data_IF_390211487393
#
_entry.id   IF_390211487393
#
_cell.length_a   1.000
_cell.length_b   1.000
_cell.length_c   1.000
_cell.angle_alpha   90.00
_cell.angle_beta   90.00
_cell.angle_gamma   90.00
#
_symmetry.space_group_name_H-M   'P 1'
#
loop_
_entity.id
_entity.type
_entity.pdbx_description
1 polymer ?
#
# COMPACT_ATOMS: atom_id res chain seq x y z
N UNK A 1 21.16 -1.11 -9.77
CA UNK A 1 20.19 -0.39 -8.90
C UNK A 1 18.75 -1.37 -8.54
N UNK A 2 18.43 -1.57 -7.37
CA UNK A 2 17.45 -2.35 -6.96
C UNK A 2 16.12 -1.75 -6.99
N UNK A 3 15.60 -2.44 -8.18
CA UNK A 3 14.02 -2.03 -8.38
C UNK A 3 13.24 -1.86 -7.32
N UNK A 4 12.65 -1.29 -6.83
CA UNK A 4 11.66 -1.02 -6.04
C UNK A 4 10.52 -2.19 -6.03
N UNK A 5 10.26 -2.69 -4.89
CA UNK A 5 8.88 -4.37 -5.13
C UNK A 5 7.43 -2.89 -5.60
N UNK A 6 7.42 -1.97 -5.25
CA UNK A 6 6.09 -1.28 -5.01
C UNK A 6 5.97 -0.99 -6.46
N UNK A 7 7.06 -0.78 -7.18
CA UNK A 7 7.20 -0.56 -8.80
C UNK A 7 6.70 -1.90 -9.77
N UNK A 8 6.81 -2.97 -9.46
CA UNK A 8 6.80 -3.92 -10.32
C UNK A 8 5.76 -4.53 -9.96
N UNK A 9 4.62 -4.08 -11.46
CA UNK A 9 3.27 -4.39 -10.97
C UNK A 9 3.45 -5.95 -11.36
N UNK A 10 3.98 -6.25 -12.36
CA UNK A 10 4.34 -8.04 -12.99
C UNK A 10 4.30 -9.10 -11.31
N UNK A 11 5.47 -8.52 -10.22
CA UNK A 11 5.23 -9.19 -9.29
C UNK A 11 4.10 -9.26 -8.52
N UNK A 12 4.00 -7.76 -8.44
CA UNK A 12 2.29 -7.44 -7.26
C UNK A 12 1.08 -8.26 -8.14
N UNK A 13 1.23 -8.40 -9.46
CA UNK A 13 0.29 -9.42 -9.73
C UNK A 13 0.15 -10.87 -9.67
N UNK A 14 1.28 -11.27 -9.66
CA UNK A 14 2.06 -12.72 -9.30
C UNK A 14 1.78 -13.11 -8.03
N UNK A 15 1.80 -12.35 -6.96
CA UNK A 15 1.86 -12.50 -5.75
C UNK A 15 0.28 -12.14 -5.65
N UNK A 16 -0.78 -12.19 -6.41
CA UNK A 16 -1.71 -11.45 -5.98
C UNK A 16 -1.97 -10.65 -5.01
N UNK A 17 -1.31 -9.48 -4.94
CA UNK A 17 -1.38 -8.70 -3.59
C UNK A 17 -2.88 -7.50 -4.17
N UNK A 18 -4.16 -7.51 -2.96
CA UNK A 18 -4.84 -6.75 -2.95
C UNK A 18 -5.06 -5.55 -2.78
N UNK A 19 -4.11 -5.42 -1.70
CA UNK A 19 -3.82 -3.84 -0.92
C UNK A 19 -2.40 -3.24 -1.12
N UNK A 20 -1.87 -1.97 -1.08
CA UNK A 20 -1.06 -1.53 -1.21
C UNK A 20 -1.00 -0.31 0.10
N UNK A 21 -0.34 -0.50 1.30
CA UNK A 21 0.20 0.31 2.12
C UNK A 21 1.35 1.35 1.93
N UNK A 22 1.45 2.50 1.42
CA UNK A 22 2.67 3.18 1.30
C UNK A 22 3.04 3.94 2.31
N UNK A 23 4.08 3.72 3.35
CA UNK A 23 4.35 4.23 4.52
C UNK A 23 5.18 6.03 3.58
N UNK A 24 5.50 6.09 2.41
CA UNK A 24 6.12 7.06 2.46
C UNK A 24 5.70 7.94 1.02
N UNK A 25 4.42 7.63 1.30
CA UNK A 25 3.53 8.53 0.36
C UNK A 25 3.69 10.37 -0.10
N UNK A 26 3.73 10.19 -1.04
CA UNK A 26 4.54 11.81 -1.69
C UNK A 26 5.92 11.69 -1.96
N UNK A 27 6.59 10.61 -1.36
CA UNK A 27 7.69 10.30 -1.63
C UNK A 27 8.79 10.85 -3.35
N UNK A 28 9.52 11.56 -3.27
CA UNK A 28 10.09 11.03 -4.59
C UNK A 28 10.82 10.04 -5.10
N UNK A 29 11.17 9.75 -4.46
CA UNK A 29 12.08 8.38 -4.02
C UNK A 29 11.38 6.77 -4.58
N UNK A 30 10.26 6.87 -4.01
CA UNK A 30 9.24 5.89 -4.73
C UNK A 30 7.83 6.61 -4.96
N UNK A 31 7.85 7.33 -6.06
CA UNK A 31 6.67 8.00 -6.78
C UNK A 31 5.55 7.34 -7.01
N UNK A 32 5.49 6.25 -6.71
CA UNK A 32 3.78 6.04 -6.59
C UNK A 32 2.50 6.43 -5.87
N UNK A 33 1.20 6.75 -6.52
CA UNK A 33 -0.02 7.14 -5.67
C UNK A 33 -0.47 5.99 -6.26
N UNK A 34 -2.10 6.59 -6.07
CA UNK A 34 -3.49 5.76 -6.29
C UNK A 34 -2.64 5.24 -8.08
N UNK A 35 -3.07 6.61 -8.51
CA UNK A 35 -2.86 7.17 -10.24
C UNK A 35 -1.67 5.94 -10.68
N UNK A 36 -0.46 5.28 -9.64
CA UNK A 36 0.32 4.52 -10.68
C UNK A 36 -0.12 3.10 -10.41
N UNK A 37 -0.93 2.48 -9.59
CA UNK A 37 -1.91 1.14 -9.65
C UNK A 37 -3.12 0.98 -10.27
N UNK A 38 -3.64 2.47 -11.11
CA UNK A 38 -4.69 2.55 -11.64
C UNK A 38 -4.95 1.27 -12.72
N UNK A 39 -4.30 0.42 -13.31
CA UNK A 39 -4.35 -0.81 -14.41
C UNK A 39 -4.42 -1.94 -13.60
N UNK A 40 -4.18 -2.00 -11.88
CA UNK A 40 -4.42 -3.75 -11.07
C UNK A 40 -5.74 -3.32 -9.91
N UNK A 41 -6.32 -4.24 -9.94
CA UNK A 41 -7.16 -4.22 -8.80
C UNK A 41 -7.04 -4.32 -7.46
N UNK A 42 -6.17 -2.46 -7.17
CA UNK A 42 -6.03 -2.58 -5.46
C UNK A 42 -6.10 -1.74 -4.83
N UNK A 43 -6.53 -1.96 -3.53
CA UNK A 43 -6.55 -0.53 -2.88
C UNK A 43 -5.37 -0.18 -2.57
N UNK A 44 -5.66 1.35 -2.56
CA UNK A 44 -4.06 1.99 -2.10
C UNK A 44 -4.91 2.91 -0.73
N UNK A 45 -3.74 2.66 0.30
CA UNK A 45 -4.18 3.69 1.75
C UNK A 45 -2.26 4.08 1.22
N UNK A 46 -2.31 5.76 1.28
CA UNK A 46 -0.88 6.48 2.22
C UNK A 46 -0.78 6.64 2.96
N UNK A 47 0.44 6.68 3.82
CA UNK A 47 0.46 7.45 5.10
C UNK A 47 1.82 7.86 4.37
N UNK A 48 1.62 9.53 4.78
CA UNK A 48 2.52 10.86 5.34
C UNK A 48 3.80 10.69 4.47
N UNK A 49 4.41 12.05 4.40
CA UNK A 49 5.88 12.46 3.21
C UNK A 49 7.10 11.86 4.02
N UNK A 50 7.86 11.24 3.77
CA UNK A 50 9.05 10.67 4.38
C UNK A 50 9.32 11.65 5.32
N UNK A 51 10.04 10.80 6.33
CA UNK A 51 11.37 10.74 7.21
C UNK A 51 11.40 12.90 7.92
N UNK A 52 10.18 13.04 8.15
CA UNK A 52 9.89 14.70 8.79
C UNK A 52 9.86 13.85 10.27
N UNK A 53 10.81 13.93 11.21
CA UNK A 53 10.73 14.31 12.59
C UNK A 53 9.63 15.01 13.12
N UNK A 54 9.10 15.86 12.76
CA UNK A 54 7.85 16.85 12.86
C UNK A 54 6.77 16.14 12.54
N UNK A 55 6.55 14.87 11.43
CA UNK A 55 5.02 13.78 11.29
C UNK A 55 5.48 13.14 12.15
N UNK A 56 3.76 13.45 12.79
CA UNK A 56 3.51 12.34 14.15
C UNK A 56 2.26 11.47 12.83
N UNK A 57 3.02 10.52 13.58
CA UNK A 57 2.88 8.85 12.78
C UNK A 57 1.61 8.77 13.85
N UNK A 58 1.13 9.04 14.86
CA UNK A 58 0.59 8.20 15.69
C UNK A 58 -0.92 8.32 15.20
N UNK A 59 -1.54 9.41 14.38
CA UNK A 59 -2.86 9.47 14.00
C UNK A 59 -3.14 8.45 12.56
N UNK A 60 -2.36 7.53 12.13
CA UNK A 60 -2.05 6.72 11.16
C UNK A 60 -1.81 5.96 11.75
N UNK A 61 -1.82 5.35 12.96
CA UNK A 61 -2.05 4.10 13.60
C UNK A 61 -3.11 2.98 13.16
N UNK A 62 -4.07 3.42 14.00
CA UNK A 62 -5.30 2.87 13.76
C UNK A 62 -6.22 2.37 12.68
N UNK A 63 -6.28 3.94 11.73
CA UNK A 63 -6.34 3.43 10.31
C UNK A 63 -5.83 2.81 9.45
N UNK A 64 -4.26 2.78 9.68
CA UNK A 64 -3.48 1.87 8.95
C UNK A 64 -3.86 0.48 9.34
N UNK A 65 -4.15 0.37 10.66
CA UNK A 65 -4.53 -1.14 11.17
C UNK A 65 -5.66 -1.91 11.26
N UNK A 66 -6.40 -0.86 10.78
CA UNK A 66 -8.12 -1.29 10.49
C UNK A 66 -8.11 -1.67 8.84
N UNK A 67 -7.37 -0.54 7.90
CA UNK A 67 -7.34 -0.97 6.82
C UNK A 67 -6.38 -2.18 6.42
N UNK A 68 -5.80 -2.66 7.00
CA UNK A 68 -4.99 -4.03 7.05
C UNK A 68 -6.21 -5.55 7.39
N UNK A 69 -6.83 -4.92 8.32
CA UNK A 69 -7.01 -6.09 9.12
C UNK A 69 -8.71 -6.30 7.99
N UNK A 70 -9.40 -5.32 7.66
CA UNK A 70 -10.04 -5.36 6.49
C UNK A 70 -10.09 -6.00 4.96
N UNK A 71 -8.78 -5.76 5.16
CA UNK A 71 -7.87 -6.44 3.43
C UNK A 71 -7.66 -7.92 3.82
N UNK A 72 -7.64 -8.43 4.95
CA UNK A 72 -6.95 -9.54 5.68
C UNK A 72 -8.20 -10.44 5.36
N UNK A 73 -9.32 -9.61 6.01
CA UNK A 73 -11.27 -10.10 5.98
C UNK A 73 -11.99 -10.35 4.42
N UNK A 74 -11.43 -9.35 3.66
CA UNK A 74 -12.18 -9.53 2.65
C UNK A 74 -11.42 -10.98 1.87
N UNK A 75 -10.19 -10.88 1.89
CA UNK A 75 -9.76 -12.08 1.13
C UNK A 75 -9.96 -13.40 2.02
N UNK A 76 -9.89 -13.61 2.97
CA UNK A 76 -10.58 -14.83 3.54
C UNK A 76 -12.18 -15.10 3.21
N UNK A 77 -12.68 -14.04 2.69
CA UNK A 77 -14.20 -14.18 1.94
C UNK A 77 -13.94 -14.56 0.23
N UNK A 78 -12.86 -14.25 -0.24
CA UNK A 78 -12.85 -14.34 -1.29
C UNK A 78 -12.65 -15.85 -2.13
N UNK A 79 -12.05 -16.31 -0.51
CA UNK A 79 -11.27 -17.73 -0.64
C UNK A 79 -12.27 -19.49 -0.04
N UNK A 80 -13.48 -18.83 -0.08
CA UNK A 80 -14.24 -20.58 0.24
C UNK A 80 -14.40 -21.21 -1.06
N UNK A 81 -13.71 -22.68 -1.29
CA UNK A 81 -14.25 -22.87 -2.13
C UNK A 81 -15.90 -23.53 -2.38
#
# INVERSE_FOLDING_TARGET
>A
MSEAVARDKALLSSLCITHIVNSVDGCHRISTGPGYYSDLPVEYYGVGPPDDPEFNLQPHFNPTADFINTALKQDAHTHTP
#
